data_IF_915999025228
#
_entry.id   IF_915999025228
#
_cell.length_a   1.000
_cell.length_b   1.000
_cell.length_c   1.000
_cell.angle_alpha   90.00
_cell.angle_beta   90.00
_cell.angle_gamma   90.00
#
_symmetry.space_group_name_H-M   'P 1'
#
loop_
_entity.id
_entity.type
_entity.pdbx_description
1 polymer ?
#
# COMPACT_ATOMS: atom_id res chain seq x y z
N UNK A 1 84.08 26.72 -31.56
CA UNK A 1 84.61 26.41 -30.46
C UNK A 1 82.84 27.09 -29.55
N UNK A 2 82.72 26.69 -28.14
CA UNK A 2 81.30 26.88 -27.37
C UNK A 2 79.72 25.88 -28.44
N UNK A 3 79.45 25.13 -27.96
CA UNK A 3 79.17 23.90 -26.80
C UNK A 3 78.25 24.49 -26.50
N UNK A 4 76.75 22.91 -26.01
CA UNK A 4 76.08 22.82 -25.07
C UNK A 4 74.05 22.96 -24.83
N UNK A 5 74.02 22.22 -25.04
CA UNK A 5 72.57 21.85 -24.17
C UNK A 5 71.31 22.36 -24.49
N UNK A 6 70.52 21.30 -25.26
CA UNK A 6 69.75 20.40 -24.20
C UNK A 6 68.21 21.60 -24.74
N UNK A 7 67.15 20.17 -24.01
CA UNK A 7 65.35 20.55 -24.58
C UNK A 7 64.59 19.83 -25.18
N UNK A 8 64.47 18.60 -25.35
CA UNK A 8 63.45 17.90 -24.71
C UNK A 8 62.13 18.05 -25.18
N UNK A 9 61.61 16.57 -25.73
CA UNK A 9 60.70 15.97 -26.31
C UNK A 9 59.48 16.70 -25.59
N UNK A 10 58.03 17.16 -25.81
CA UNK A 10 57.04 17.47 -25.45
C UNK A 10 56.17 17.66 -26.00
N UNK A 11 55.45 16.30 -26.55
CA UNK A 11 54.44 15.58 -27.23
C UNK A 11 53.06 16.08 -26.18
N UNK A 12 52.59 16.92 -25.60
CA UNK A 12 51.47 16.97 -24.83
C UNK A 12 50.09 16.79 -25.99
N UNK A 13 49.54 15.87 -25.73
CA UNK A 13 48.04 15.16 -26.27
C UNK A 13 47.41 15.54 -25.20
N UNK A 14 46.98 16.66 -25.37
CA UNK A 14 45.37 17.27 -24.48
C UNK A 14 43.58 16.53 -25.01
N UNK A 15 43.91 15.22 -24.29
CA UNK A 15 42.20 14.18 -24.38
C UNK A 15 41.67 15.04 -23.32
N UNK A 16 40.60 16.15 -23.93
CA UNK A 16 39.37 16.24 -23.25
C UNK A 16 38.20 15.12 -23.27
N UNK A 17 38.16 14.75 -22.16
CA UNK A 17 37.25 14.03 -21.71
C UNK A 17 36.55 14.32 -20.94
N UNK A 18 35.42 14.72 -20.69
CA UNK A 18 34.24 14.69 -19.87
C UNK A 18 33.81 13.15 -19.83
N UNK A 19 34.14 12.97 -18.59
CA UNK A 19 32.26 12.59 -17.68
C UNK A 19 32.36 11.64 -16.59
N UNK A 20 32.07 12.09 -15.31
CA UNK A 20 31.52 11.51 -14.57
C UNK A 20 31.37 9.73 -14.74
N UNK A 21 31.73 9.73 -13.45
CA UNK A 21 32.07 8.71 -12.71
C UNK A 21 33.15 8.23 -11.46
N UNK A 22 32.79 8.85 -10.17
CA UNK A 22 32.86 8.77 -9.00
C UNK A 22 32.10 9.20 -8.10
N UNK A 23 31.00 8.29 -8.25
CA UNK A 23 29.71 8.63 -6.69
C UNK A 23 29.50 7.31 -6.26
N UNK A 24 30.38 5.95 -6.49
CA UNK A 24 29.88 4.75 -6.44
C UNK A 24 30.41 4.61 -5.01
N UNK A 25 30.82 5.54 -4.33
CA UNK A 25 31.64 4.90 -2.72
C UNK A 25 30.54 5.53 -1.53
N UNK A 26 29.22 5.79 -2.21
CA UNK A 26 28.04 6.25 -1.07
C UNK A 26 26.76 6.27 -1.01
N UNK A 27 26.72 4.83 -1.59
CA UNK A 27 25.41 3.84 -1.54
C UNK A 27 25.56 2.55 -1.09
N UNK A 28 26.58 2.87 0.44
CA UNK A 28 25.85 1.66 1.38
C UNK A 28 24.81 1.68 1.59
N UNK A 29 24.13 0.97 1.20
CA UNK A 29 22.54 0.32 1.66
C UNK A 29 22.24 0.50 3.16
N UNK A 30 22.61 1.18 3.02
CA UNK A 30 21.08 2.15 4.60
C UNK A 30 20.25 2.31 3.97
N UNK A 31 19.01 0.88 3.84
CA UNK A 31 17.87 1.71 3.39
C UNK A 31 16.50 0.40 2.37
N UNK A 32 17.15 -0.93 3.56
CA UNK A 32 15.94 -1.60 4.54
C UNK A 32 14.93 -0.67 5.42
N UNK A 33 14.92 0.73 4.91
CA UNK A 33 13.19 1.02 4.89
C UNK A 33 12.37 0.57 4.95
N UNK A 34 11.79 -0.37 5.15
CA UNK A 34 10.95 -1.08 4.38
C UNK A 34 9.92 -0.09 4.87
N UNK A 35 9.51 0.05 3.09
CA UNK A 35 8.40 1.18 2.99
C UNK A 35 7.40 0.26 2.94
N UNK A 36 6.02 1.11 4.03
CA UNK A 36 5.19 0.19 4.38
C UNK A 36 4.40 0.18 3.45
N UNK A 37 4.01 -1.01 2.70
CA UNK A 37 3.69 -1.41 0.99
C UNK A 37 1.76 -0.72 1.68
N UNK A 38 1.61 0.23 1.03
CA UNK A 38 -0.23 0.75 0.99
C UNK A 38 -0.86 -1.00 0.89
N UNK A 39 -1.58 -1.41 1.70
CA UNK A 39 -2.33 -2.54 0.78
C UNK A 39 -2.93 -1.92 -0.21
N UNK A 40 -2.82 -2.85 -1.24
CA UNK A 40 -3.76 -2.54 -2.36
C UNK A 40 -5.33 -2.90 -1.99
N UNK A 41 -6.25 -2.18 -2.82
CA UNK A 41 -7.72 -2.18 -2.76
C UNK A 41 -7.69 -3.75 -3.24
N UNK A 42 -8.71 -4.73 -2.11
CA UNK A 42 -9.02 -5.89 -2.93
C UNK A 42 -10.37 -6.41 -3.01
N UNK A 43 -10.43 -7.09 -3.80
CA UNK A 43 -12.47 -7.04 -3.87
C UNK A 43 -12.58 -7.86 -3.09
N UNK A 44 -13.43 -8.63 -2.29
CA UNK A 44 -14.01 -9.16 -1.60
C UNK A 44 -15.33 -10.24 -1.57
N UNK A 45 -15.94 -9.54 -2.53
CA UNK A 45 -17.65 -9.74 -2.33
C UNK A 45 -18.15 -8.85 -3.47
N UNK A 46 -18.84 -10.13 -4.30
CA UNK A 46 -19.60 -9.40 -5.77
C UNK A 46 -20.92 -10.18 -5.35
N UNK A 47 -22.28 -8.83 -5.74
CA UNK A 47 -23.45 -8.93 -5.89
C UNK A 47 -24.20 -8.97 -7.18
N UNK A 48 -25.41 -9.16 -7.50
CA UNK A 48 -26.13 -9.53 -8.49
C UNK A 48 -26.46 -7.78 -9.02
N UNK A 49 -26.15 -7.30 -10.71
CA UNK A 49 -26.75 -6.27 -10.83
C UNK A 49 -24.76 -5.29 -10.96
N UNK A 50 -24.18 -5.70 -11.13
CA UNK A 50 -22.46 -5.56 -10.92
C UNK A 50 -22.21 -4.57 -9.46
N UNK A 51 -22.68 -5.18 -7.78
CA UNK A 51 -22.39 -4.71 -6.90
C UNK A 51 -21.13 -5.57 -6.67
N UNK A 52 -20.06 -4.83 -6.10
CA UNK A 52 -18.84 -5.21 -5.62
C UNK A 52 -18.66 -4.39 -4.09
N UNK A 53 -17.99 -5.48 -3.67
CA UNK A 53 -17.33 -5.15 -1.89
C UNK A 53 -16.04 -5.26 -2.10
N UNK A 54 -15.40 -3.83 -1.87
CA UNK A 54 -14.04 -3.78 -1.35
C UNK A 54 -13.35 -3.66 -0.47
N UNK A 55 -12.38 -4.11 -0.11
CA UNK A 55 -11.23 -3.73 0.67
C UNK A 55 -10.27 -2.56 0.38
N UNK A 56 -10.53 -1.36 1.28
CA UNK A 56 -10.02 -0.45 0.91
C UNK A 56 -8.54 0.32 1.58
N UNK A 57 -9.01 0.98 2.63
CA UNK A 57 -7.66 1.15 3.60
C UNK A 57 -7.29 0.04 4.80
N UNK A 58 -6.20 0.08 5.00
CA UNK A 58 -5.67 -0.73 6.38
C UNK A 58 -4.92 -0.14 7.21
N UNK A 59 -4.95 -1.26 8.30
CA UNK A 59 -4.41 -0.59 9.51
C UNK A 59 -3.46 -1.82 9.97
N UNK A 60 -2.24 -1.70 10.29
CA UNK A 60 -1.91 -2.86 11.60
C UNK A 60 -2.34 -2.97 12.51
N UNK A 61 -2.86 -4.19 13.02
CA UNK A 61 -3.21 -4.72 14.52
C UNK A 61 -2.50 -5.26 15.02
N UNK A 62 -2.53 -5.40 16.93
CA UNK A 62 -2.34 -6.48 17.01
C UNK A 62 -3.01 -6.86 17.99
N UNK A 63 -3.73 -8.25 18.35
CA UNK A 63 -4.22 -9.27 19.43
C UNK A 63 -3.78 -8.97 20.71
N UNK A 64 -4.23 -8.96 21.55
CA UNK A 64 -3.62 -8.87 23.25
C UNK A 64 -2.64 -10.09 23.93
N UNK A 65 -2.16 -10.96 22.76
CA UNK A 65 -1.33 -11.68 23.01
C UNK A 65 0.00 -11.48 22.38
N UNK A 66 -0.12 -10.34 21.28
CA UNK A 66 0.92 -10.04 20.32
C UNK A 66 0.74 -10.16 19.02
N UNK A 67 -0.05 -11.15 18.80
CA UNK A 67 -0.16 -11.58 17.09
C UNK A 67 -0.66 -10.27 16.36
N UNK A 68 -0.12 -10.61 15.48
CA UNK A 68 -0.22 -9.40 14.14
C UNK A 68 -1.23 -9.54 13.55
N UNK A 69 -2.23 -8.58 12.98
CA UNK A 69 -3.06 -8.71 12.20
C UNK A 69 -3.28 -7.25 11.10
N UNK A 70 -4.93 -7.44 10.05
CA UNK A 70 -4.53 -6.24 9.30
C UNK A 70 -6.09 -5.85 9.11
N UNK A 71 -6.20 -4.73 9.60
CA UNK A 71 -7.83 -4.09 9.71
C UNK A 71 -7.87 -3.40 8.71
N UNK A 72 -8.87 -3.90 7.83
CA UNK A 72 -9.37 -3.04 6.36
C UNK A 72 -10.81 -2.57 6.66
N UNK A 73 -10.91 -1.29 5.88
CA UNK A 73 -11.89 -0.25 5.64
C UNK A 73 -12.65 -1.02 4.44
N UNK A 74 -13.80 -0.88 4.26
CA UNK A 74 -14.73 -1.11 3.33
C UNK A 74 -15.17 -0.51 2.35
N UNK A 75 -15.82 -0.68 1.20
CA UNK A 75 -16.37 0.44 -0.02
C UNK A 75 -17.60 -0.91 -0.84
N UNK A 76 -18.34 -0.27 -0.96
CA UNK A 76 -19.48 -0.35 -1.87
C UNK A 76 -19.07 0.09 -3.59
N UNK A 77 -18.94 -0.57 -4.66
CA UNK A 77 -18.53 0.35 -5.79
C UNK A 77 -19.73 -0.47 -6.78
N UNK A 78 -20.71 0.45 -7.48
CA UNK A 78 -21.46 -0.25 -8.66
C UNK A 78 -21.87 1.20 -9.55
N UNK A 79 -21.89 1.11 -10.96
CA UNK A 79 -22.14 2.08 -11.74
C UNK A 79 -20.92 3.20 -11.84
N UNK A 80 -19.53 2.96 -11.55
CA UNK A 80 -18.67 4.04 -11.49
C UNK A 80 -18.75 4.72 -9.66
N UNK A 81 -20.18 4.57 -9.08
CA UNK A 81 -19.68 4.97 -7.93
C UNK A 81 -19.02 4.28 -6.62
N UNK A 82 -18.76 5.22 -5.99
CA UNK A 82 -18.27 4.50 -4.79
C UNK A 82 -18.10 5.15 -3.01
N UNK A 83 -19.01 3.75 -2.39
CA UNK A 83 -19.86 4.07 -1.33
C UNK A 83 -19.10 3.84 -0.22
N UNK A 84 -18.30 4.56 0.41
CA UNK A 84 -18.02 4.36 1.74
C UNK A 84 -18.66 3.43 2.74
N UNK A 85 -18.41 2.18 3.25
CA UNK A 85 -19.23 1.57 4.41
C UNK A 85 -18.26 2.15 5.52
N UNK A 86 -19.20 2.78 6.64
CA UNK A 86 -18.48 3.18 7.97
C UNK A 86 -18.74 2.37 8.84
N UNK A 87 -17.52 1.77 9.06
CA UNK A 87 -17.17 0.26 10.36
C UNK A 87 -16.12 1.06 10.35
N UNK A 88 -15.77 1.29 11.72
CA UNK A 88 -14.33 1.62 11.49
C UNK A 88 -12.69 0.77 11.28
N UNK A 89 -13.31 -0.24 11.56
CA UNK A 89 -12.38 -1.59 10.95
C UNK A 89 -12.92 -2.86 10.63
N UNK A 90 -12.52 -3.55 9.62
CA UNK A 90 -13.03 -5.16 9.82
C UNK A 90 -11.90 -5.77 9.51
N UNK A 91 -11.70 -7.22 10.55
CA UNK A 91 -10.30 -8.01 10.49
C UNK A 91 -11.20 -9.51 9.44
N UNK A 92 -12.38 -9.60 9.33
CA UNK A 92 -12.36 -10.76 8.80
C UNK A 92 -13.30 -10.48 7.33
N UNK A 93 -13.42 -10.86 6.40
CA UNK A 93 -14.08 -10.81 5.16
C UNK A 93 -15.92 -10.72 5.54
N UNK A 94 -16.74 -10.22 4.72
CA UNK A 94 -17.74 -9.88 5.32
C UNK A 94 -18.68 -11.03 4.48
N UNK A 95 -19.96 -11.52 5.02
CA UNK A 95 -21.38 -12.36 4.38
C UNK A 95 -21.81 -11.93 3.29
N UNK A 96 -22.01 -12.28 2.53
CA UNK A 96 -22.83 -11.04 1.74
C UNK A 96 -24.63 -12.42 2.19
N UNK A 97 -25.47 -11.76 2.89
CA UNK A 97 -26.79 -12.37 3.17
C UNK A 97 -27.67 -12.50 1.86
N UNK A 98 -27.92 -11.56 1.57
CA UNK A 98 -28.54 -11.63 -0.18
C UNK A 98 -28.47 -10.59 -0.92
N UNK A 99 -29.06 -10.28 -2.12
CA UNK A 99 -28.58 -9.07 -3.08
C UNK A 99 -28.66 -7.92 -2.72
N UNK A 100 -29.04 -7.32 -1.46
CA UNK A 100 -28.75 -5.89 -0.81
C UNK A 100 -28.38 -5.60 0.52
N UNK A 101 -28.30 -7.25 1.08
CA UNK A 101 -27.54 -7.13 2.56
C UNK A 101 -26.03 -7.80 2.96
N UNK A 102 -25.64 -7.02 3.25
CA UNK A 102 -23.88 -7.96 3.49
C UNK A 102 -23.86 -7.84 5.51
N UNK A 103 -23.51 -8.96 5.69
CA UNK A 103 -22.94 -8.85 7.53
C UNK A 103 -21.39 -8.38 7.27
N UNK A 104 -20.82 -7.70 8.47
CA UNK A 104 -20.11 -7.39 8.41
C UNK A 104 -19.51 -7.34 10.22
N UNK A 105 -18.39 -7.69 10.61
CA UNK A 105 -17.83 -7.56 11.71
C UNK A 105 -17.00 -6.37 12.04
N UNK A 106 -17.31 -5.56 13.04
CA UNK A 106 -16.54 -4.70 13.77
C UNK A 106 -15.17 -5.68 13.90
N UNK A 107 -14.06 -5.00 13.72
CA UNK A 107 -12.55 -5.79 14.73
C UNK A 107 -12.10 -4.49 15.23
N UNK A 108 -11.76 -4.90 16.72
CA UNK A 108 -10.76 -3.80 17.08
C UNK A 108 -9.67 -4.48 17.99
N UNK A 109 -8.70 -3.96 17.45
CA UNK A 109 -7.23 -5.19 17.56
C UNK A 109 -7.27 -6.17 17.40
N UNK A 110 -7.62 -6.70 16.46
CA UNK A 110 -7.97 -8.12 15.97
C UNK A 110 -8.77 -9.11 16.27
N UNK A 111 -9.98 -8.50 17.59
CA UNK A 111 -11.04 -8.82 18.51
C UNK A 111 -12.46 -8.59 17.02
N UNK A 112 -12.90 -9.89 17.17
CA UNK A 112 -14.03 -9.59 16.32
C UNK A 112 -15.12 -9.15 17.49
N UNK A 113 -16.11 -7.56 17.08
CA UNK A 113 -16.96 -7.17 17.84
C UNK A 113 -18.03 -7.62 17.37
N UNK A 114 -19.49 -7.04 17.28
CA UNK A 114 -20.43 -6.42 16.62
C UNK A 114 -20.71 -6.88 15.45
N UNK A 115 -21.24 -7.85 15.22
CA UNK A 115 -21.92 -7.82 13.52
C UNK A 115 -22.90 -6.59 12.73
N UNK A 116 -23.06 -6.19 11.92
CA UNK A 116 -23.63 -5.33 11.64
C UNK A 116 -24.40 -5.57 9.91
N UNK A 117 -25.12 -5.34 9.81
CA UNK A 117 -26.09 -5.21 8.56
C UNK A 117 -25.85 -4.35 7.33
N UNK A 118 -25.24 -4.07 6.36
CA UNK A 118 -24.79 -3.37 5.69
C UNK A 118 -25.80 -3.16 4.39
N UNK A 119 -26.85 -2.45 4.07
CA UNK A 119 -27.22 -1.95 3.02
C UNK A 119 -26.21 -1.58 1.48
N UNK A 120 -26.31 -2.96 0.62
CA UNK A 120 -25.54 -2.67 -0.58
C UNK A 120 -25.55 -1.60 -1.20
N UNK A 121 -26.68 -0.83 -1.27
CA UNK A 121 -26.86 0.51 -2.12
C UNK A 121 -26.77 1.67 -1.59
N UNK A 122 -26.91 1.85 -0.09
CA UNK A 122 -26.24 2.94 0.72
C UNK A 122 -25.34 2.85 1.34
N UNK A 123 -24.43 1.90 1.95
CA UNK A 123 -23.45 1.65 2.44
C UNK A 123 -23.81 2.01 4.21
N UNK A 124 -25.03 2.10 4.41
CA UNK A 124 -25.43 2.48 5.67
C UNK A 124 -25.40 1.04 6.67
N UNK A 125 -24.87 0.91 7.89
CA UNK A 125 -24.73 -0.13 8.66
C UNK A 125 -25.74 0.22 9.64
N UNK A 126 -26.63 -1.17 10.05
CA UNK A 126 -27.38 -1.82 11.39
C UNK A 126 -26.74 -2.51 12.18
N UNK A 127 -26.73 -1.93 13.38
CA UNK A 127 -25.58 -3.19 14.65
C UNK A 127 -27.50 -4.06 14.20
N UNK A 128 -26.89 -5.39 13.76
CA UNK A 128 -27.20 -6.75 13.75
C UNK A 128 -27.84 -7.36 15.65
N UNK A 129 -29.59 -7.48 15.96
CA UNK A 129 -29.59 -7.62 17.00
C UNK A 129 -29.63 -8.91 17.35
#
# INVERSE_FOLDING_TARGET
>A
MNRLSAVAFGLIVQTSACDTQRNDALNEQGAERGGARVPADSLVASAPGGIEVWFTLSRDAKAADGTACTDRTMEIRRGGARIPVPLLYTGTAPELLDDTTIRARLSNQCVPGDAYLVDLRTGRPVRER
#
